data_IF_423246014821
#
_entry.id   IF_423246014821
#
_cell.length_a   1.000
_cell.length_b   1.000
_cell.length_c   1.000
_cell.angle_alpha   90.00
_cell.angle_beta   90.00
_cell.angle_gamma   90.00
#
_symmetry.space_group_name_H-M   'P 1'
#
loop_
_entity.id
_entity.type
_entity.pdbx_description
1 polymer ?
#
# COMPACT_ATOMS: atom_id res chain seq x y z
N UNK A 1 -20.09 2.22 -17.11
CA UNK A 1 -20.25 0.87 -17.41
C UNK A 1 -19.24 0.67 -18.32
N UNK A 2 -18.21 0.39 -17.78
CA UNK A 2 -16.74 -0.86 -18.58
C UNK A 2 -16.91 -1.79 -18.08
N UNK A 3 -16.93 -2.80 -19.19
CA UNK A 3 -16.94 -4.01 -19.26
C UNK A 3 -15.98 -4.84 -18.73
N UNK A 4 -16.39 -5.29 -17.24
CA UNK A 4 -15.16 -6.05 -16.24
C UNK A 4 -15.54 -7.61 -17.46
N UNK A 5 -13.94 -8.12 -17.34
CA UNK A 5 -13.59 -9.20 -17.28
C UNK A 5 -14.13 -10.21 -18.92
N UNK A 6 -13.60 -10.12 -20.27
CA UNK A 6 -13.40 -11.60 -21.15
C UNK A 6 -12.77 -12.28 -20.84
N UNK A 7 -13.15 -13.64 -20.02
CA UNK A 7 -12.89 -14.60 -20.10
C UNK A 7 -11.80 -15.43 -21.48
N UNK A 8 -10.69 -15.76 -21.34
CA UNK A 8 -9.82 -16.74 -22.52
C UNK A 8 -10.60 -17.89 -22.78
N UNK A 9 -10.86 -18.36 -24.05
CA UNK A 9 -11.71 -19.27 -24.65
C UNK A 9 -10.70 -20.37 -24.11
N UNK A 10 -11.17 -21.69 -24.06
CA UNK A 10 -10.98 -23.15 -24.05
C UNK A 10 -9.76 -23.30 -25.47
N UNK A 11 -8.43 -23.68 -24.35
CA UNK A 11 -7.54 -24.40 -25.42
C UNK A 11 -7.05 -26.07 -24.74
N UNK A 12 -6.95 -26.71 -25.17
CA UNK A 12 -7.39 -28.53 -24.96
C UNK A 12 -5.92 -29.10 -24.38
N UNK A 13 -6.03 -29.64 -23.07
CA UNK A 13 -5.42 -31.33 -23.08
C UNK A 13 -4.03 -31.29 -22.12
N UNK A 14 -3.69 -31.80 -21.11
CA UNK A 14 -4.01 -33.60 -21.00
C UNK A 14 -3.98 -33.39 -19.36
N UNK A 15 -4.83 -34.53 -19.05
CA UNK A 15 -4.49 -35.79 -18.07
C UNK A 15 -3.08 -35.35 -16.62
N UNK A 16 -3.77 -35.11 -15.17
CA UNK A 16 -3.08 -35.53 -14.67
C UNK A 16 -3.90 -36.32 -13.29
N UNK A 17 -3.44 -37.55 -12.77
CA UNK A 17 -4.15 -38.70 -12.05
C UNK A 17 -5.28 -37.89 -10.58
N UNK A 18 -5.71 -38.68 -10.18
CA UNK A 18 -6.45 -38.80 -8.90
C UNK A 18 -5.82 -39.19 -8.04
N UNK A 19 -5.52 -38.56 -6.67
CA UNK A 19 -4.84 -38.81 -5.72
C UNK A 19 -5.44 -37.72 -4.68
N UNK A 20 -6.29 -38.90 -3.21
CA UNK A 20 -6.37 -38.47 -2.31
C UNK A 20 -7.44 -38.09 -1.56
N UNK A 21 -8.55 -38.84 -1.03
CA UNK A 21 -9.35 -38.96 0.14
C UNK A 21 -8.09 -39.58 0.73
N UNK A 22 -7.84 -38.07 2.16
CA UNK A 22 -7.49 -38.66 3.14
C UNK A 22 -7.74 -37.86 4.50
N UNK A 23 -8.10 -38.43 5.53
CA UNK A 23 -9.17 -38.01 5.99
C UNK A 23 -8.14 -36.24 7.43
N UNK A 24 -9.05 -34.97 7.38
CA UNK A 24 -8.11 -34.36 8.31
C UNK A 24 -8.35 -34.89 9.99
N UNK A 25 -7.10 -35.13 10.59
CA UNK A 25 -7.21 -35.35 11.56
C UNK A 25 -6.15 -33.98 12.13
N UNK A 26 -6.45 -33.77 13.63
CA UNK A 26 -5.89 -32.64 14.26
C UNK A 26 -5.07 -31.86 14.17
N UNK A 27 -5.13 -30.41 13.92
CA UNK A 27 -4.57 -29.37 13.72
C UNK A 27 -3.58 -29.37 14.24
N UNK A 28 -1.72 -29.49 13.39
CA UNK A 28 -0.83 -29.02 14.11
C UNK A 28 -0.29 -27.67 13.95
N UNK A 29 0.22 -26.99 15.40
CA UNK A 29 0.86 -25.82 15.56
C UNK A 29 0.46 -24.88 14.76
N UNK A 30 -0.24 -23.61 15.76
CA UNK A 30 -0.13 -22.46 15.98
C UNK A 30 0.91 -22.24 15.89
N UNK A 31 1.96 -21.84 14.31
CA UNK A 31 2.92 -20.52 14.72
C UNK A 31 2.54 -19.81 14.81
N UNK A 32 2.85 -19.27 16.09
CA UNK A 32 2.45 -17.92 16.49
C UNK A 32 2.42 -16.70 15.27
N UNK A 33 1.38 -16.56 15.15
CA UNK A 33 0.94 -15.17 13.88
C UNK A 33 1.24 -13.82 14.79
N UNK A 34 2.49 -12.81 14.55
CA UNK A 34 2.31 -11.77 15.13
C UNK A 34 3.50 -11.52 16.94
N UNK A 35 3.62 -11.16 16.59
CA UNK A 35 4.41 -10.55 18.60
C UNK A 35 2.89 -10.41 19.39
N UNK A 36 2.58 -11.12 20.51
CA UNK A 36 2.08 -11.05 21.63
C UNK A 36 3.02 -10.76 23.04
N UNK A 37 2.33 -10.13 23.30
CA UNK A 37 3.34 -9.61 24.10
C UNK A 37 2.65 -9.87 25.74
N UNK A 38 3.08 -10.30 26.75
CA UNK A 38 2.70 -10.51 28.15
C UNK A 38 1.70 -8.95 28.13
N UNK A 39 0.38 -9.51 28.86
CA UNK A 39 -0.59 -8.55 29.17
C UNK A 39 -1.29 -7.40 28.28
N UNK A 40 -0.70 -8.08 26.56
CA UNK A 40 -1.47 -7.22 25.59
C UNK A 40 -3.04 -7.84 25.39
N UNK A 41 -3.62 -8.82 25.24
CA UNK A 41 -4.71 -9.23 25.30
C UNK A 41 -5.06 -8.67 26.57
N UNK A 42 -4.63 -8.67 27.87
CA UNK A 42 -5.65 -8.44 28.98
C UNK A 42 -6.09 -6.41 28.65
N UNK A 43 -4.65 -5.91 28.04
CA UNK A 43 -4.97 -4.73 28.00
C UNK A 43 -6.33 -4.02 27.12
N UNK A 44 -5.72 -5.00 25.58
CA UNK A 44 -7.08 -5.18 25.01
C UNK A 44 -8.35 -5.34 24.84
N UNK A 45 -8.55 -6.05 26.03
CA UNK A 45 -10.11 -6.37 26.91
C UNK A 45 -10.09 -5.12 27.52
N UNK A 46 -9.50 -4.46 28.17
CA UNK A 46 -9.68 -3.41 29.20
C UNK A 46 -9.96 -2.12 28.11
N UNK A 47 -9.42 -2.26 26.98
CA UNK A 47 -9.73 -0.89 26.12
C UNK A 47 -11.05 -1.38 25.42
N UNK A 48 -11.78 -2.42 25.13
CA UNK A 48 -12.59 -2.93 24.72
C UNK A 48 -14.12 -1.73 26.03
N UNK A 49 -13.89 -2.47 27.01
CA UNK A 49 -14.85 -2.66 27.79
C UNK A 49 -14.87 -1.06 28.20
N UNK A 50 -13.56 -0.33 28.27
CA UNK A 50 -13.83 0.99 27.82
C UNK A 50 -14.50 2.25 26.94
N UNK A 51 -13.67 1.36 25.53
CA UNK A 51 -14.71 1.93 24.52
C UNK A 51 -16.10 1.73 24.71
N UNK A 52 -16.76 0.48 24.95
CA UNK A 52 -18.30 0.10 24.73
C UNK A 52 -18.84 0.85 25.93
N UNK A 53 -18.41 1.32 26.76
CA UNK A 53 -19.24 2.14 27.94
C UNK A 53 -19.24 3.81 27.28
N UNK A 54 -18.76 3.81 26.53
CA UNK A 54 -19.29 5.34 25.68
C UNK A 54 -20.62 5.35 24.79
N UNK A 55 -20.83 6.44 25.01
CA UNK A 55 -22.31 6.77 24.79
C UNK A 55 -22.98 6.63 23.08
N UNK A 56 -21.64 6.83 22.10
CA UNK A 56 -21.81 6.34 20.94
C UNK A 56 -20.30 6.00 20.58
N UNK A 57 -20.22 4.76 21.17
CA UNK A 57 -19.56 3.55 20.82
C UNK A 57 -20.01 2.99 19.87
N UNK A 58 -19.51 2.45 18.49
CA UNK A 58 -20.28 1.63 17.68
C UNK A 58 -20.85 0.34 18.18
N UNK A 59 -21.37 -0.68 17.25
CA UNK A 59 -22.47 -1.20 18.28
C UNK A 59 -21.19 -2.94 17.57
N UNK A 60 -22.03 -3.92 17.43
CA UNK A 60 -21.41 -4.94 16.87
C UNK A 60 -21.79 -4.77 14.89
N UNK A 61 -21.11 -5.46 14.15
CA UNK A 61 -21.09 -5.40 12.52
C UNK A 61 -21.20 -6.69 11.97
N UNK A 62 -22.81 -7.02 12.02
CA UNK A 62 -23.22 -8.09 11.61
C UNK A 62 -23.05 -8.51 9.76
N UNK A 63 -22.83 -7.65 9.48
CA UNK A 63 -22.05 -7.69 7.59
C UNK A 63 -20.87 -8.30 7.21
N UNK A 64 -19.82 -7.58 8.62
CA UNK A 64 -18.49 -8.44 8.25
C UNK A 64 -18.78 -9.91 8.50
N UNK A 65 -19.46 -10.29 9.62
CA UNK A 65 -18.97 -12.13 9.93
C UNK A 65 -20.28 -12.47 8.53
N UNK A 66 -21.16 -11.95 8.06
CA UNK A 66 -21.62 -12.44 6.85
C UNK A 66 -20.40 -12.09 5.73
N UNK A 67 -19.79 -11.01 5.41
CA UNK A 67 -18.91 -11.43 4.33
C UNK A 67 -17.23 -12.49 4.40
N UNK A 68 -17.07 -12.56 5.57
CA UNK A 68 -16.66 -13.76 6.31
C UNK A 68 -16.99 -15.14 6.02
N UNK A 69 -18.14 -15.04 5.69
CA UNK A 69 -19.14 -16.67 5.75
C UNK A 69 -18.89 -16.59 3.86
N UNK A 70 -19.48 -15.49 3.39
CA UNK A 70 -19.71 -15.81 1.60
C UNK A 70 -18.17 -15.65 1.44
N UNK A 71 -16.75 -15.15 1.98
CA UNK A 71 -15.53 -15.70 1.13
C UNK A 71 -15.10 -17.00 1.47
N UNK A 72 -15.38 -17.91 3.04
CA UNK A 72 -15.24 -18.79 2.93
C UNK A 72 -16.28 -19.75 2.31
N UNK A 73 -17.37 -19.63 1.77
CA UNK A 73 -18.23 -20.31 0.98
C UNK A 73 -17.88 -20.44 -0.55
N UNK A 74 -16.92 -19.13 -0.80
CA UNK A 74 -16.39 -18.84 -2.80
C UNK A 74 -15.41 -20.25 -2.30
N UNK A 75 -14.61 -20.30 -1.56
CA UNK A 75 -13.43 -21.40 -1.76
C UNK A 75 -13.77 -23.12 -1.30
N UNK A 76 -15.33 -23.41 -1.08
CA UNK A 76 -15.71 -24.76 -0.97
C UNK A 76 -15.79 -25.83 -2.13
N UNK A 77 -16.02 -26.72 -1.49
CA UNK A 77 -15.85 -27.66 -3.41
C UNK A 77 -16.69 -27.39 -4.38
N UNK A 78 -18.07 -26.71 -4.04
CA UNK A 78 -19.57 -26.23 -4.39
C UNK A 78 -19.41 -24.62 -4.28
N UNK A 79 -18.15 -24.28 -4.21
CA UNK A 79 -17.43 -22.56 -4.35
C UNK A 79 -17.16 -22.14 -5.69
N UNK A 80 -16.85 -21.38 -5.55
CA UNK A 80 -15.96 -20.41 -6.88
C UNK A 80 -14.82 -21.30 -7.64
N UNK A 81 -14.43 -22.03 -9.04
CA UNK A 81 -13.37 -22.78 -9.12
C UNK A 81 -12.13 -21.34 -9.18
N UNK A 82 -12.41 -20.23 -9.49
CA UNK A 82 -11.30 -19.22 -9.56
C UNK A 82 -10.75 -19.22 -8.05
N UNK A 83 -11.68 -18.82 -7.14
CA UNK A 83 -11.05 -18.31 -5.73
C UNK A 83 -10.94 -19.26 -5.04
N UNK A 84 -11.34 -20.64 -5.36
CA UNK A 84 -10.35 -21.79 -5.37
C UNK A 84 -8.80 -21.93 -5.43
N UNK A 85 -9.00 -22.04 -6.88
CA UNK A 85 -7.17 -21.58 -7.17
C UNK A 85 -6.46 -20.85 -6.83
N UNK A 86 -6.82 -19.61 -5.63
CA UNK A 86 -5.82 -18.70 -5.44
C UNK A 86 -4.90 -19.29 -4.36
N UNK A 87 -3.52 -18.77 -4.78
CA UNK A 87 -2.62 -18.07 -3.52
C UNK A 87 -2.82 -17.30 -3.16
N UNK A 88 -1.75 -17.09 -1.65
CA UNK A 88 -1.09 -15.53 -1.47
C UNK A 88 -0.52 -15.42 -2.50
N UNK A 89 0.37 -15.73 -3.32
CA UNK A 89 0.75 -15.12 -4.60
C UNK A 89 0.58 -14.44 -5.71
N UNK A 90 -0.98 -15.31 -5.88
CA UNK A 90 -1.50 -14.98 -6.92
C UNK A 90 -2.42 -13.53 -7.24
N UNK A 91 -2.64 -13.75 -5.58
CA UNK A 91 -3.55 -12.26 -5.28
C UNK A 91 -2.76 -11.26 -4.60
N UNK A 92 -1.29 -11.27 -5.18
CA UNK A 92 0.20 -10.27 -4.39
C UNK A 92 -0.83 -8.73 -5.40
N UNK A 93 -0.60 -9.31 -6.78
CA UNK A 93 -0.95 -8.27 -8.04
C UNK A 93 -2.53 -7.45 -7.46
N UNK A 94 -3.49 -8.37 -7.32
CA UNK A 94 -4.76 -7.66 -7.55
C UNK A 94 -4.73 -6.74 -5.90
N UNK A 95 -4.24 -7.20 -4.73
CA UNK A 95 -4.12 -6.52 -4.05
C UNK A 95 -3.74 -5.36 -3.42
N UNK A 96 -2.56 -4.96 -4.84
CA UNK A 96 -1.60 -3.92 -5.01
C UNK A 96 -2.83 -3.01 -5.54
N UNK A 97 -3.08 -3.90 -6.90
CA UNK A 97 -4.19 -2.87 -7.62
C UNK A 97 -5.40 -2.14 -7.07
N UNK A 98 -6.22 -2.98 -6.27
CA UNK A 98 -7.21 -2.42 -5.39
C UNK A 98 -6.72 -1.43 -4.28
N UNK A 99 -5.50 -1.44 -3.94
CA UNK A 99 -4.81 -0.44 -2.91
C UNK A 99 -4.75 0.84 -3.82
N UNK A 100 -4.20 1.05 -4.74
CA UNK A 100 -4.00 2.20 -5.90
C UNK A 100 -5.66 2.58 -6.30
N UNK A 101 -6.61 1.82 -6.21
CA UNK A 101 -7.86 2.60 -7.05
C UNK A 101 -8.85 2.77 -6.00
N UNK A 102 -8.36 2.42 -4.60
CA UNK A 102 -8.69 3.21 -3.60
C UNK A 102 -7.96 4.40 -2.86
N UNK A 103 -7.07 4.75 -3.46
CA UNK A 103 -6.51 5.99 -3.11
C UNK A 103 -6.58 6.89 -4.56
N UNK A 104 -7.13 5.93 -5.68
CA UNK A 104 -7.63 7.07 -6.53
C UNK A 104 -9.45 7.85 -6.28
N UNK A 105 -9.84 6.91 -6.01
CA UNK A 105 -11.36 7.12 -5.15
C UNK A 105 -11.30 8.52 -4.23
N UNK A 106 -10.02 8.37 -3.21
CA UNK A 106 -9.52 9.35 -2.19
C UNK A 106 -9.67 10.58 -3.38
N UNK A 107 -8.66 10.24 -3.58
CA UNK A 107 -8.12 11.76 -4.54
C UNK A 107 -9.13 12.36 -5.65
N UNK A 108 -10.18 11.54 -5.59
CA UNK A 108 -11.27 12.32 -6.60
C UNK A 108 -12.59 12.61 -5.62
N UNK A 109 -12.37 12.27 -4.68
CA UNK A 109 -13.14 12.72 -2.73
C UNK A 109 -14.57 11.90 -3.93
N UNK A 110 -14.74 10.12 -3.97
CA UNK A 110 -15.83 9.81 -4.78
C UNK A 110 -16.18 9.16 -3.34
N UNK A 111 -17.10 9.74 -2.82
CA UNK A 111 -17.17 8.44 -1.43
C UNK A 111 -17.96 7.04 -2.24
N UNK A 112 -18.83 6.83 -2.91
CA UNK A 112 -19.19 5.82 -3.52
C UNK A 112 -17.95 4.56 -3.70
N UNK A 113 -16.72 5.13 -4.84
CA UNK A 113 -16.00 4.75 -5.23
C UNK A 113 -15.33 4.60 -4.02
N UNK A 114 -15.00 5.31 -2.91
CA UNK A 114 -14.41 5.05 -1.78
C UNK A 114 -14.78 3.92 -1.22
N UNK A 115 -16.11 3.69 -1.02
CA UNK A 115 -16.76 2.12 -0.30
C UNK A 115 -16.46 1.07 -1.03
N UNK A 116 -16.76 1.19 -2.27
CA UNK A 116 -16.62 0.20 -3.20
C UNK A 116 -14.99 -0.36 -2.92
N UNK A 117 -14.10 0.39 -3.39
CA UNK A 117 -12.66 0.12 -3.02
C UNK A 117 -12.15 -0.63 -2.03
N UNK A 118 -12.62 -0.02 -0.94
CA UNK A 118 -12.13 -0.77 0.79
C UNK A 118 -12.89 -1.42 0.55
N UNK A 119 -14.10 -1.95 0.20
CA UNK A 119 -14.57 -3.61 0.00
C UNK A 119 -13.84 -4.39 -0.63
N UNK A 120 -12.58 -4.09 -1.62
CA UNK A 120 -12.38 -4.96 -2.54
C UNK A 120 -10.60 -5.27 -1.90
N UNK A 121 -10.16 -3.98 -1.15
CA UNK A 121 -9.18 -4.59 -0.39
C UNK A 121 -9.38 -5.03 0.93
N UNK A 122 -10.52 -4.53 1.70
CA UNK A 122 -11.08 -5.95 2.81
C UNK A 122 -11.19 -7.17 2.15
N UNK A 123 -11.88 -7.43 1.01
CA UNK A 123 -11.64 -8.45 0.34
C UNK A 123 -10.53 -9.58 0.01
N UNK A 124 -9.72 -9.19 -0.41
CA UNK A 124 -8.26 -9.54 -0.54
C UNK A 124 -7.89 -9.93 1.31
N UNK A 125 -7.91 -9.51 2.22
CA UNK A 125 -7.83 -8.82 3.75
C UNK A 125 -8.53 -10.89 4.24
N UNK A 126 -9.26 -10.63 3.62
CA UNK A 126 -10.47 -11.96 3.78
C UNK A 126 -9.75 -13.19 2.90
N UNK A 127 -9.87 -13.51 1.71
CA UNK A 127 -9.54 -13.93 1.11
C UNK A 127 -8.20 -14.75 1.31
N UNK A 128 -7.23 -13.77 1.58
CA UNK A 128 -5.87 -14.54 2.72
C UNK A 128 -6.24 -14.66 3.82
N UNK A 129 -6.60 -14.61 4.59
CA UNK A 129 -7.15 -14.98 5.82
C UNK A 129 -7.94 -16.46 5.90
N UNK A 130 -9.05 -16.78 4.87
CA UNK A 130 -9.08 -17.69 4.10
C UNK A 130 -7.88 -18.99 3.80
N UNK A 131 -7.17 -18.24 3.15
CA UNK A 131 -6.42 -19.57 2.74
C UNK A 131 -4.97 -19.90 3.55
N UNK A 132 -4.56 -18.97 4.85
CA UNK A 132 -3.81 -19.60 6.02
C UNK A 132 -4.91 -20.04 7.10
N UNK A 133 -6.12 -20.19 6.88
CA UNK A 133 -6.96 -21.31 7.85
C UNK A 133 -7.03 -22.66 7.01
N UNK A 134 -7.38 -22.33 5.65
CA UNK A 134 -6.82 -23.82 5.12
C UNK A 134 -5.69 -24.49 5.60
N UNK A 135 -4.84 -23.75 5.09
CA UNK A 135 -3.10 -24.48 5.99
C UNK A 135 -3.21 -24.51 6.60
N UNK A 136 -4.06 -23.68 8.09
CA UNK A 136 -4.26 -24.08 9.62
C UNK A 136 -3.04 -22.71 10.13
N UNK A 137 -2.75 -21.88 9.49
CA UNK A 137 -1.60 -21.14 9.75
C UNK A 137 -2.46 -19.84 10.61
N UNK A 138 -3.37 -19.21 10.42
CA UNK A 138 -3.88 -18.25 10.86
C UNK A 138 -5.61 -17.87 10.49
N UNK A 139 -6.25 -17.19 11.02
CA UNK A 139 -7.55 -17.08 10.55
C UNK A 139 -7.53 -15.48 10.64
N UNK A 140 -9.14 -14.68 10.08
CA UNK A 140 -9.12 -13.62 10.75
C UNK A 140 -8.98 -12.98 11.80
N UNK A 141 -9.87 -13.77 12.72
CA UNK A 141 -9.86 -13.40 14.21
C UNK A 141 -8.86 -13.20 14.71
N UNK A 142 -7.23 -14.06 13.93
CA UNK A 142 -6.17 -13.81 14.68
C UNK A 142 -5.64 -12.26 13.91
N UNK A 143 -5.69 -12.15 12.81
CA UNK A 143 -5.82 -10.75 12.36
C UNK A 143 -5.92 -9.76 12.69
N UNK A 144 -7.20 -9.78 12.97
CA UNK A 144 -8.09 -8.50 13.76
C UNK A 144 -7.12 -8.19 15.40
N UNK A 145 -7.43 -9.99 15.96
CA UNK A 145 -6.81 -9.58 17.44
C UNK A 145 -5.36 -8.69 17.21
N UNK A 146 -4.42 -9.30 16.49
CA UNK A 146 -3.17 -8.76 16.41
C UNK A 146 -3.02 -7.47 15.94
N UNK A 147 -3.94 -6.70 15.17
CA UNK A 147 -3.81 -5.62 15.03
C UNK A 147 -3.94 -4.92 16.02
N UNK A 148 -5.46 -4.91 16.60
CA UNK A 148 -6.13 -4.52 17.80
C UNK A 148 -4.88 -4.08 19.02
N UNK A 149 -4.71 -5.30 19.38
CA UNK A 149 -3.67 -5.27 20.70
C UNK A 149 -2.19 -4.36 20.22
N UNK A 150 -1.55 -4.72 18.87
CA UNK A 150 -0.98 -3.39 18.59
C UNK A 150 -1.12 -2.04 18.33
N UNK A 151 -2.72 -1.76 18.41
CA UNK A 151 -3.00 -0.67 18.19
C UNK A 151 -2.89 -0.21 19.94
N UNK A 152 -3.86 -0.51 20.89
CA UNK A 152 -3.97 -0.88 22.19
C UNK A 152 -2.61 -0.34 22.52
N UNK A 153 -1.72 -0.98 22.72
CA UNK A 153 -0.21 -1.50 23.16
C UNK A 153 0.69 0.49 22.99
N UNK A 154 0.46 0.69 21.14
CA UNK A 154 0.90 1.90 20.79
C UNK A 154 0.72 3.20 20.64
N UNK A 155 -0.95 2.95 21.55
CA UNK A 155 -1.58 3.89 22.25
C UNK A 155 -1.85 4.43 23.69
N UNK A 156 -0.55 4.26 24.37
CA UNK A 156 -0.75 4.00 25.91
C UNK A 156 -1.23 5.88 26.39
N UNK A 157 -1.35 6.59 25.49
CA UNK A 157 -1.78 8.06 25.57
C UNK A 157 -3.76 7.94 25.51
N UNK A 158 -3.80 6.77 25.13
CA UNK A 158 -5.50 6.92 24.88
C UNK A 158 -5.86 5.62 25.92
N UNK A 159 -4.92 4.72 25.79
CA UNK A 159 -5.54 3.18 26.09
C UNK A 159 -4.77 3.11 27.82
N UNK A 160 -3.61 3.75 28.67
CA UNK A 160 -3.01 3.68 29.72
C UNK A 160 -2.60 5.22 29.94
N UNK A 161 -1.73 5.39 31.08
CA UNK A 161 -1.23 6.62 31.81
C UNK A 161 -0.58 7.57 31.44
N UNK A 162 -0.10 7.50 29.63
CA UNK A 162 0.71 8.24 29.30
C UNK A 162 0.33 9.24 28.94
N UNK A 163 0.54 10.91 28.98
CA UNK A 163 0.05 11.90 28.34
C UNK A 163 0.96 12.35 27.27
N UNK A 164 -0.31 12.73 26.48
CA UNK A 164 0.20 13.42 24.82
C UNK A 164 -0.77 14.66 24.84
N UNK A 165 -0.04 15.92 24.57
CA UNK A 165 -0.59 17.06 24.00
C UNK A 165 -0.65 17.35 22.98
N UNK A 166 0.40 16.69 22.20
CA UNK A 166 1.19 17.18 20.21
C UNK A 166 0.86 16.02 19.78
N UNK A 167 1.36 16.12 18.12
CA UNK A 167 1.45 15.32 17.74
C UNK A 167 3.18 14.96 17.43
N UNK A 168 4.23 15.50 18.36
CA UNK A 168 5.03 15.83 18.07
C UNK A 168 5.73 14.21 19.67
N UNK A 169 4.55 14.94 20.68
CA UNK A 169 4.77 14.10 21.68
C UNK A 169 4.50 12.37 21.35
N UNK A 170 3.25 12.35 20.28
CA UNK A 170 2.60 10.78 20.33
C UNK A 170 3.59 10.62 19.05
N UNK A 171 4.68 11.35 18.66
CA UNK A 171 5.44 10.75 17.84
C UNK A 171 6.72 9.57 18.67
N UNK A 172 6.83 10.65 20.05
CA UNK A 172 7.72 10.38 21.08
C UNK A 172 7.41 8.86 21.43
N UNK A 173 6.25 8.71 21.68
CA UNK A 173 5.69 7.96 22.38
C UNK A 173 5.66 6.73 21.63
N UNK A 174 5.50 6.87 20.25
CA UNK A 174 5.44 5.78 19.11
C UNK A 174 6.60 4.79 19.01
N UNK A 175 7.77 6.03 18.95
CA UNK A 175 9.26 5.52 18.64
C UNK A 175 9.60 4.88 20.13
N UNK A 176 9.23 5.07 21.43
CA UNK A 176 9.73 4.55 22.52
C UNK A 176 8.97 3.20 22.34
N UNK A 177 7.68 3.04 22.32
CA UNK A 177 6.74 1.39 22.20
C UNK A 177 7.53 0.88 20.86
N UNK A 178 7.84 1.56 19.78
CA UNK A 178 8.63 0.51 18.89
C UNK A 178 10.42 0.09 19.22
N UNK A 179 10.73 0.88 20.26
CA UNK A 179 12.16 0.70 20.74
C UNK A 179 11.88 -0.68 21.48
N UNK A 180 10.93 -0.43 22.61
CA UNK A 180 10.41 -1.67 23.61
C UNK A 180 9.91 -2.88 22.89
N UNK A 181 9.42 -3.14 22.03
CA UNK A 181 8.89 -3.95 20.92
C UNK A 181 10.04 -4.54 20.22
N UNK A 182 11.06 -3.78 20.03
CA UNK A 182 12.16 -4.72 18.85
C UNK A 182 12.94 -5.21 20.68
N UNK A 183 13.19 -4.82 21.72
CA UNK A 183 14.14 -5.86 22.41
C UNK A 183 13.31 -7.01 22.98
N UNK A 184 11.55 -6.74 22.97
CA UNK A 184 10.79 -8.19 23.65
C UNK A 184 11.20 -8.92 22.81
N UNK A 185 11.00 -8.52 21.36
CA UNK A 185 11.42 -10.04 20.41
C UNK A 185 12.94 -10.22 20.41
N UNK A 186 13.77 -9.63 20.46
CA UNK A 186 14.79 -9.92 20.89
C UNK A 186 15.04 -11.16 22.14
N UNK A 187 14.60 -10.66 23.22
CA UNK A 187 14.86 -11.32 24.53
C UNK A 187 13.65 -12.67 24.52
N UNK A 188 12.90 -12.69 23.64
CA UNK A 188 11.74 -13.96 23.32
C UNK A 188 12.22 -14.96 21.99
N UNK A 189 13.66 -14.74 21.56
CA UNK A 189 14.28 -15.65 20.90
C UNK A 189 12.97 -15.60 18.84
N UNK A 190 12.24 -15.16 18.94
CA UNK A 190 11.56 -15.22 18.25
C UNK A 190 12.05 -13.84 17.15
N UNK A 191 12.96 -14.27 16.66
CA UNK A 191 14.09 -13.18 15.31
C UNK A 191 13.71 -14.80 14.32
N UNK A 192 13.07 -14.56 13.75
CA UNK A 192 13.58 -15.77 12.63
C UNK A 192 14.89 -16.29 11.35
N UNK A 193 14.91 -16.30 10.38
CA UNK A 193 16.36 -16.75 10.26
C UNK A 193 16.83 -15.22 10.04
N UNK A 194 16.23 -14.01 10.37
CA UNK A 194 16.42 -12.50 10.13
C UNK A 194 16.84 -11.84 11.43
N UNK A 195 17.58 -12.85 12.37
CA UNK A 195 18.26 -12.64 13.59
C UNK A 195 19.80 -11.96 13.22
N UNK A 196 20.15 -11.68 12.09
CA UNK A 196 21.13 -10.61 12.53
C UNK A 196 20.59 -9.53 12.57
N UNK A 197 21.79 -9.02 13.52
CA UNK A 197 21.16 -6.94 14.17
C UNK A 197 20.22 -6.73 12.36
N UNK A 198 19.03 -6.61 12.43
CA UNK A 198 18.22 -5.79 11.38
C UNK A 198 19.44 -4.44 10.95
N UNK A 199 19.52 -4.97 9.55
CA UNK A 199 20.61 -3.57 9.38
C UNK A 199 19.28 -2.49 9.41
N UNK A 200 19.73 -1.14 9.31
CA UNK A 200 19.47 0.29 9.26
C UNK A 200 17.89 -0.09 8.86
N UNK A 201 18.24 -0.27 7.44
CA UNK A 201 17.34 -0.68 6.35
C UNK A 201 16.64 -1.91 6.00
N UNK A 202 16.89 -2.90 6.60
CA UNK A 202 16.22 -4.38 6.66
C UNK A 202 14.38 -4.15 7.08
N UNK A 203 14.38 -3.52 7.83
CA UNK A 203 12.77 -2.87 8.27
C UNK A 203 12.10 -2.29 7.17
N UNK A 204 12.78 -1.86 6.37
CA UNK A 204 12.05 -1.44 4.84
C UNK A 204 11.86 -2.82 4.00
N UNK A 205 10.31 -2.84 3.71
CA UNK A 205 9.64 -3.64 3.14
C UNK A 205 10.18 -3.45 1.43
N UNK A 206 10.64 -4.60 1.31
CA UNK A 206 11.26 -5.31 -0.37
C UNK A 206 10.11 -4.77 -1.58
N UNK A 207 8.85 -4.92 -0.57
CA UNK A 207 7.30 -5.07 -1.91
C UNK A 207 6.83 -3.76 -1.74
N UNK A 208 7.60 -2.40 -1.41
CA UNK A 208 7.06 -0.83 -1.63
C UNK A 208 7.77 -1.06 -2.93
N UNK A 209 6.40 0.26 -3.50
CA UNK A 209 6.87 0.95 -4.63
C UNK A 209 8.25 1.53 -4.52
N UNK A 210 8.96 1.57 -5.81
CA UNK A 210 10.26 1.98 -5.62
C UNK A 210 10.69 3.56 -5.05
N UNK A 211 9.50 4.26 -5.35
CA UNK A 211 9.84 5.89 -4.41
C UNK A 211 9.60 6.17 -3.37
N UNK A 212 8.84 5.17 -2.93
CA UNK A 212 8.18 4.85 -1.35
C UNK A 212 9.20 4.42 -0.71
N UNK A 213 10.01 3.05 -1.51
CA UNK A 213 11.10 2.06 -0.67
C UNK A 213 12.13 2.77 -0.46
N UNK A 214 12.60 4.11 -1.73
CA UNK A 214 13.60 4.96 -1.46
C UNK A 214 13.56 5.76 -0.74
N UNK A 215 12.40 6.88 -0.19
CA UNK A 215 12.31 7.48 0.45
C UNK A 215 12.41 7.07 2.37
N UNK A 216 11.43 5.53 2.32
CA UNK A 216 11.84 5.27 4.19
C UNK A 216 13.37 4.66 3.86
N UNK A 217 14.21 4.40 3.26
CA UNK A 217 15.71 3.71 3.27
C UNK A 217 16.19 5.17 3.49
N UNK A 218 16.27 6.49 2.95
CA UNK A 218 16.86 7.67 3.15
C UNK A 218 16.29 8.38 4.61
N UNK A 219 14.74 7.98 5.15
CA UNK A 219 14.42 8.26 6.19
C UNK A 219 15.56 7.83 7.26
N UNK A 220 15.80 6.38 7.00
CA UNK A 220 15.91 6.01 8.11
C UNK A 220 17.83 5.88 8.23
N UNK A 221 18.33 5.91 7.32
CA UNK A 221 19.61 6.53 7.35
C UNK A 221 20.29 7.91 7.89
N UNK A 222 18.83 8.44 7.32
CA UNK A 222 18.90 10.21 8.30
C UNK A 222 18.72 10.39 9.75
N UNK A 223 17.82 9.40 10.24
CA UNK A 223 17.61 9.14 11.65
C UNK A 223 19.12 8.42 12.16
N UNK A 224 19.97 7.21 11.69
CA UNK A 224 20.67 6.93 12.02
C UNK A 224 22.35 8.32 12.17
N UNK A 225 21.88 9.21 11.19
CA UNK A 225 22.67 11.15 11.75
C UNK A 225 23.59 10.60 10.03
N UNK A 226 23.20 10.10 9.15
CA UNK A 226 23.84 9.57 7.42
C UNK A 226 22.46 10.85 6.96
N UNK A 227 22.72 12.27 6.78
CA UNK A 227 22.26 13.39 6.56
C UNK A 227 22.80 14.82 5.90
N UNK A 228 22.27 15.13 4.92
CA UNK A 228 22.51 16.45 4.40
C UNK A 228 22.82 17.16 5.10
N UNK A 229 23.41 18.83 5.19
CA UNK A 229 23.66 19.95 5.73
C UNK A 229 22.15 20.59 5.35
N UNK A 230 22.28 20.78 4.37
CA UNK A 230 21.29 21.54 3.54
C UNK A 230 20.38 21.28 2.36
N UNK A 231 18.89 21.69 2.02
CA UNK A 231 18.48 21.23 0.80
C UNK A 231 19.61 21.78 -0.46
N UNK A 232 20.21 22.40 -0.08
CA UNK A 232 21.36 23.23 -1.39
C UNK A 232 22.33 21.64 -1.88
N UNK A 233 22.65 21.50 -0.79
CA UNK A 233 23.46 19.81 -1.01
C UNK A 233 22.77 18.57 -1.15
N UNK A 234 21.97 18.55 -0.88
CA UNK A 234 20.64 17.43 -1.72
C UNK A 234 20.63 17.77 -3.44
N UNK A 235 20.67 19.17 -3.78
CA UNK A 235 20.33 19.52 -5.02
C UNK A 235 21.61 19.77 -6.24
N UNK A 236 22.90 19.52 -5.01
CA UNK A 236 24.52 19.59 -5.58
C UNK A 236 24.42 17.74 -6.06
N UNK A 237 23.68 17.14 -5.03
CA UNK A 237 24.11 15.17 -5.10
C UNK A 237 23.14 15.24 -6.41
N UNK A 238 22.18 15.99 -6.59
CA UNK A 238 21.10 15.41 -8.27
C UNK A 238 22.04 16.00 -9.17
N UNK A 239 22.86 16.85 -8.85
CA UNK A 239 23.56 17.27 -10.01
C UNK A 239 24.91 16.27 -10.19
N UNK A 240 25.77 15.92 -9.11
CA UNK A 240 26.42 14.68 -9.24
C UNK A 240 25.99 13.57 -10.13
N UNK A 241 24.88 12.87 -9.79
CA UNK A 241 24.49 11.84 -10.13
C UNK A 241 24.19 12.01 -11.74
N UNK A 242 23.91 13.34 -12.33
CA UNK A 242 23.60 13.24 -13.45
C UNK A 242 24.91 13.45 -14.73
N UNK A 243 26.03 13.91 -13.88
CA UNK A 243 27.20 14.07 -14.52
C UNK A 243 27.41 12.81 -14.64
N UNK A 244 27.42 12.06 -13.82
CA UNK A 244 27.81 10.38 -13.56
C UNK A 244 26.87 9.69 -14.61
N UNK A 245 25.73 9.88 -14.86
CA UNK A 245 24.90 9.32 -15.63
C UNK A 245 25.40 9.64 -17.28
N UNK A 246 26.13 10.87 -17.34
CA UNK A 246 25.99 11.54 -18.65
C UNK A 246 27.33 11.05 -18.79
N UNK A 247 28.23 10.83 -18.31
CA UNK A 247 29.45 9.94 -18.42
C UNK A 247 29.79 8.51 -18.95
N UNK A 248 28.26 7.95 -18.64
CA UNK A 248 28.03 6.60 -18.91
C UNK A 248 27.91 6.10 -20.25
N UNK A 249 28.27 5.10 -20.77
CA UNK A 249 28.04 5.07 -22.82
C UNK A 249 26.68 4.78 -22.37
N UNK A 250 25.64 5.36 -24.07
CA UNK A 250 24.25 5.09 -24.09
C UNK A 250 24.09 3.27 -24.00
N UNK A 251 23.14 3.13 -23.06
CA UNK A 251 22.46 1.50 -23.45
C UNK A 251 23.41 0.81 -22.67
N UNK A 252 24.75 0.94 -21.70
CA UNK A 252 25.06 0.13 -20.69
C UNK A 252 24.36 -0.06 -19.45
N UNK A 253 24.46 -1.17 -18.97
CA UNK A 253 23.82 -1.09 -17.57
C UNK A 253 24.20 -0.34 -16.63
N UNK A 254 25.18 0.18 -16.77
CA UNK A 254 26.14 1.22 -15.45
C UNK A 254 25.32 2.26 -16.03
N UNK A 255 24.59 3.17 -17.05
CA UNK A 255 24.19 4.05 -17.33
C UNK A 255 23.08 3.94 -16.78
N UNK A 256 22.05 2.46 -16.63
CA UNK A 256 21.42 2.20 -16.05
C UNK A 256 20.55 2.49 -14.38
N UNK A 257 22.16 1.87 -13.89
CA UNK A 257 22.12 2.33 -12.19
C UNK A 257 22.53 3.71 -11.65
N UNK A 258 23.07 4.47 -12.82
CA UNK A 258 23.62 5.64 -12.48
C UNK A 258 21.69 6.71 -12.77
N UNK A 259 21.13 6.09 -13.73
CA UNK A 259 19.44 6.73 -14.02
C UNK A 259 19.41 6.47 -12.26
N UNK A 260 19.10 5.33 -11.85
CA UNK A 260 19.00 4.84 -10.26
C UNK A 260 19.25 5.74 -9.84
N UNK A 261 20.26 6.08 -9.82
CA UNK A 261 21.13 7.60 -8.72
C UNK A 261 20.40 8.53 -8.65
N UNK A 262 20.33 8.68 -9.93
CA UNK A 262 19.57 10.27 -10.02
C UNK A 262 17.96 10.21 -9.75
N UNK A 263 17.31 9.46 -9.94
CA UNK A 263 15.86 8.84 -9.21
C UNK A 263 16.18 8.91 -7.63
N UNK A 264 16.81 8.41 -7.19
CA UNK A 264 17.14 8.13 -5.79
C UNK A 264 17.28 9.84 -4.95
N UNK A 265 18.56 10.13 -5.42
CA UNK A 265 18.66 11.35 -5.53
C UNK A 265 17.52 12.71 -5.33
N UNK A 266 16.75 12.67 -6.52
CA UNK A 266 15.55 13.65 -6.44
C UNK A 266 14.45 12.78 -5.25
N UNK A 267 14.18 11.57 -5.26
CA UNK A 267 13.21 10.97 -3.68
C UNK A 267 14.14 11.90 -2.40
N UNK A 268 15.31 12.04 -2.69
CA UNK A 268 15.90 12.90 -1.23
C UNK A 268 15.46 14.28 -1.13
N UNK A 269 15.67 14.55 -2.27
CA UNK A 269 14.88 16.22 -2.70
C UNK A 269 13.83 16.60 -2.01
N UNK A 270 12.46 15.36 -2.65
CA UNK A 270 11.11 15.26 -1.91
C UNK A 270 11.15 15.40 -0.94
N UNK A 271 11.78 14.74 0.39
CA UNK A 271 11.90 13.93 1.36
C UNK A 271 12.25 15.66 2.16
N UNK A 272 13.42 15.79 2.03
CA UNK A 272 13.67 17.71 2.18
C UNK A 272 13.07 18.93 2.12
N UNK A 273 11.79 18.52 1.53
CA UNK A 273 10.70 19.23 1.20
C UNK A 273 9.61 18.80 2.27
N UNK A 274 9.50 17.39 2.46
CA UNK A 274 8.37 17.03 2.72
C UNK A 274 7.14 16.49 1.81
N UNK A 275 7.76 16.18 0.83
CA UNK A 275 6.98 15.87 -0.30
C UNK A 275 6.59 14.60 -0.27
N UNK A 276 5.56 13.61 -0.39
CA UNK A 276 5.81 11.90 -0.89
C UNK A 276 6.14 11.83 -2.12
N UNK A 277 7.07 11.09 -2.46
CA UNK A 277 7.52 11.16 -4.08
C UNK A 277 6.39 9.76 -4.77
N UNK A 278 5.93 9.22 -4.26
CA UNK A 278 5.31 8.23 -5.09
C UNK A 278 4.13 9.54 -5.21
N UNK A 279 2.98 9.29 -4.35
CA UNK A 279 2.27 10.35 -4.39
C UNK A 279 2.34 11.45 -5.48
N UNK A 280 3.27 11.77 -5.47
CA UNK A 280 3.69 13.36 -6.14
C UNK A 280 4.00 13.21 -7.77
N UNK A 281 4.43 11.87 -7.89
CA UNK A 281 4.86 11.26 -9.61
C UNK A 281 3.34 10.74 -10.11
N UNK A 282 2.30 10.17 -9.09
CA UNK A 282 1.45 9.34 -9.21
C UNK A 282 0.15 10.83 -9.64
N UNK A 283 0.41 11.54 -9.22
CA UNK A 283 -0.57 13.05 -9.38
C UNK A 283 0.08 13.66 -10.45
N UNK A 284 1.57 13.70 -11.17
CA UNK A 284 1.45 13.94 -12.17
C UNK A 284 1.32 13.06 -13.75
N UNK A 285 1.06 11.71 -13.26
CA UNK A 285 0.90 10.51 -14.49
C UNK A 285 -0.26 11.04 -14.33
N UNK A 286 -1.25 11.60 -13.45
CA UNK A 286 -3.04 11.51 -13.58
C UNK A 286 -3.08 13.10 -14.55
N UNK A 287 -1.97 13.60 -14.29
CA UNK A 287 -2.22 15.04 -15.10
C UNK A 287 -2.34 15.12 -16.02
N UNK A 288 -0.94 14.23 -16.82
CA UNK A 288 -0.72 13.85 -17.74
C UNK A 288 -2.12 13.54 -18.81
N UNK A 289 -2.34 11.72 -18.13
CA UNK A 289 -3.49 11.16 -18.82
C UNK A 289 -4.85 11.86 -18.89
N UNK A 290 -5.30 12.99 -17.55
CA UNK A 290 -6.46 13.75 -18.48
C UNK A 290 -5.73 15.00 -19.56
N UNK A 291 -4.88 15.84 -19.66
CA UNK A 291 -4.26 16.23 -20.61
C UNK A 291 -4.56 15.10 -22.05
N UNK A 292 -3.88 14.00 -22.09
CA UNK A 292 -3.78 13.12 -22.95
C UNK A 292 -5.27 13.12 -23.67
N UNK A 293 -6.31 12.76 -22.74
CA UNK A 293 -7.68 12.54 -22.92
C UNK A 293 -8.44 13.73 -23.19
N UNK A 294 -8.08 15.04 -22.97
CA UNK A 294 -8.42 16.10 -23.58
C UNK A 294 -8.14 16.56 -24.75
N UNK A 295 -6.78 16.24 -25.27
CA UNK A 295 -6.64 16.21 -26.31
C UNK A 295 -6.81 15.57 -27.66
N UNK A 296 -7.45 14.18 -26.88
CA UNK A 296 -8.27 13.36 -27.83
C UNK A 296 -9.75 13.63 -27.80
N UNK A 297 -9.93 14.46 -27.03
CA UNK A 297 -11.66 14.66 -27.61
C UNK A 297 -11.35 15.97 -28.48
N UNK A 298 -10.52 17.04 -28.71
CA UNK A 298 -10.23 17.84 -29.61
C UNK A 298 -9.80 17.62 -30.54
N UNK A 299 -9.15 16.41 -30.51
CA UNK A 299 -8.60 16.02 -32.25
C UNK A 299 -10.18 15.35 -32.46
N UNK A 300 -11.06 14.25 -32.08
CA UNK A 300 -11.90 14.09 -32.78
C UNK A 300 -12.90 15.35 -32.77
N UNK A 301 -13.51 16.29 -32.02
CA UNK A 301 -13.90 17.47 -32.26
C UNK A 301 -13.83 18.06 -33.70
N UNK A 302 -12.12 17.93 -33.96
CA UNK A 302 -11.93 18.32 -35.23
C UNK A 302 -11.14 17.58 -36.59
N UNK A 303 -11.89 16.13 -35.86
CA UNK A 303 -12.13 15.48 -37.45
C UNK A 303 -10.49 14.78 -37.70
N UNK A 304 -9.83 15.11 -36.51
CA UNK A 304 -8.15 14.89 -37.17
C UNK A 304 -8.28 13.83 -36.32
N UNK A 305 -7.09 12.90 -36.06
CA UNK A 305 -6.11 11.84 -35.76
C UNK A 305 -4.86 12.57 -35.27
N UNK A 306 -4.65 12.22 -33.44
CA UNK A 306 -3.36 12.30 -32.81
C UNK A 306 -1.83 11.91 -33.66
N UNK A 307 -2.15 10.55 -34.25
CA UNK A 307 -1.46 10.12 -34.78
C UNK A 307 -0.39 10.77 -35.94
N UNK A 308 -1.58 11.53 -36.37
CA UNK A 308 -1.43 12.10 -37.76
C UNK A 308 -0.43 13.45 -37.70
N UNK A 309 -0.59 13.94 -36.33
CA UNK A 309 -0.46 15.60 -35.58
C UNK A 309 0.92 15.16 -35.99
N UNK A 310 1.58 16.85 -36.09
CA UNK A 310 2.72 16.98 -35.82
C UNK A 310 3.56 17.35 -34.31
N UNK A 311 4.50 17.43 -33.85
CA UNK A 311 4.98 18.24 -32.48
C UNK A 311 4.57 19.62 -32.40
N UNK A 312 4.26 20.26 -33.28
CA UNK A 312 3.87 21.29 -33.35
C UNK A 312 2.12 21.97 -32.62
N UNK A 313 1.34 21.09 -33.67
CA UNK A 313 0.08 20.35 -33.50
C UNK A 313 0.09 20.20 -32.44
N UNK A 314 0.87 18.72 -32.00
CA UNK A 314 0.43 18.13 -30.56
C UNK A 314 0.43 19.03 -29.56
N UNK A 315 1.67 20.06 -29.40
CA UNK A 315 1.82 20.74 -28.39
C UNK A 315 1.00 22.05 -28.28
N UNK A 316 0.42 22.47 -29.61
CA UNK A 316 -0.93 22.85 -29.47
C UNK A 316 -1.91 22.85 -28.90
N UNK A 317 -2.30 21.61 -29.32
CA UNK A 317 -3.54 20.85 -28.29
C UNK A 317 -3.17 20.05 -26.77
N UNK A 318 -2.23 20.22 -26.70
CA UNK A 318 -1.70 20.16 -25.00
C UNK A 318 -1.51 21.37 -24.20
N UNK A 319 -1.52 22.79 -25.02
CA UNK A 319 -1.49 23.96 -24.66
C UNK A 319 -2.78 24.64 -24.55
N UNK A 320 -3.78 24.15 -25.14
CA UNK A 320 -5.18 23.99 -24.83
C UNK A 320 -5.41 22.87 -24.03
N UNK A 321 -5.52 21.88 -23.61
CA UNK A 321 -5.97 20.96 -22.61
C UNK A 321 -5.61 21.65 -21.52
N UNK A 322 -4.15 22.13 -20.96
CA UNK A 322 -3.76 22.81 -19.87
C UNK A 322 -4.53 23.94 -19.87
N UNK A 323 -4.82 24.78 -20.79
CA UNK A 323 -5.82 26.04 -20.23
C UNK A 323 -7.44 25.66 -19.73
N UNK A 324 -7.58 24.44 -20.20
CA UNK A 324 -9.15 24.26 -20.09
C UNK A 324 -9.08 23.56 -18.50
N UNK A 325 -7.95 22.77 -18.55
CA UNK A 325 -7.75 22.28 -16.58
C UNK A 325 -7.52 23.70 -15.54
N UNK A 326 -6.65 24.46 -16.10
CA UNK A 326 -6.79 25.64 -15.31
C UNK A 326 -7.81 26.00 -15.07
N UNK A 327 -8.71 26.66 -16.10
CA UNK A 327 -10.03 27.20 -15.60
C UNK A 327 -11.21 26.75 -15.71
N UNK A 328 -11.59 25.00 -15.49
CA UNK A 328 -12.53 24.75 -14.64
C UNK A 328 -12.34 24.18 -13.14
N UNK A 329 -10.83 24.24 -13.00
CA UNK A 329 -10.57 24.60 -11.31
C UNK A 329 -11.33 25.98 -10.73
N UNK A 330 -11.43 27.00 -11.33
CA UNK A 330 -12.10 28.33 -10.86
C UNK A 330 -13.35 28.37 -10.85
N UNK A 331 -14.00 27.43 -11.38
CA UNK A 331 -15.77 27.43 -11.55
C UNK A 331 -16.96 26.95 -10.54
N UNK A 332 -16.43 26.21 -9.66
CA UNK A 332 -17.17 25.37 -8.48
C UNK A 332 -17.28 26.05 -7.36
N UNK A 333 -16.85 27.06 -6.92
CA UNK A 333 -16.94 27.73 -5.72
C UNK A 333 -17.86 29.26 -6.08
N UNK A 334 -18.78 29.42 -6.45
CA UNK A 334 -19.95 30.37 -6.15
C UNK A 334 -20.92 30.23 -7.23
N UNK A 335 -22.41 29.62 -6.67
CA UNK A 335 -23.16 29.60 -7.28
C UNK A 335 -24.45 29.33 -6.13
N UNK A 336 -25.07 30.29 -5.89
CA UNK A 336 -26.13 30.51 -4.70
C UNK A 336 -26.36 29.24 -3.94
#
# INVERSE_FOLDING_TARGET
MGEKNTLPVEGERPGAADARTAGRGPVVSRAAVGLELPGDRAAADAADEQSRARADAPGTHPEFDRLVRTVWRLRQEDGCPWDRAQTHQTLERSLVEETYEAVDAIERGSDVHLAEELGDVLMQVLLHAEIAREDGSFTIDDVCRQINQKLVRRHPHVFGDAAAQSEQDVGRIWADVKRREREARAAMGEGGADTAPEGLLDSVPRSLPALLQCQKISERAARAGFEWASEADVWDQVASERRELEAEPAGSEARALEFGDVLFSLVNVARWEGIDAEAALAASNRKFRSRWGAMQAMARERGVRLDQLDTAELNRLWGEAKRQERGGGAGTGAAD
#
